data_IF_653178428920
#
_entry.id   IF_653178428920
#
_cell.length_a   1.000
_cell.length_b   1.000
_cell.length_c   1.000
_cell.angle_alpha   90.00
_cell.angle_beta   90.00
_cell.angle_gamma   90.00
#
_symmetry.space_group_name_H-M   'P 1'
#
loop_
_entity.id
_entity.type
_entity.pdbx_description
1 polymer ?
#
# COMPACT_ATOMS: atom_id res chain seq x y z
N UNK A 1 -11.31 33.47 28.52
CA UNK A 1 -10.26 32.90 29.37
C UNK A 1 -11.64 31.91 30.32
N UNK A 2 -11.83 30.78 30.18
CA UNK A 2 -12.58 29.59 30.40
C UNK A 2 -12.01 28.58 31.32
N UNK A 3 -11.55 28.31 32.09
CA UNK A 3 -10.30 27.30 32.66
C UNK A 3 -11.37 25.83 32.40
N UNK A 4 -10.81 25.08 32.03
CA UNK A 4 -11.28 23.70 31.40
C UNK A 4 -10.93 22.90 33.59
N UNK A 5 -11.56 22.24 33.61
CA UNK A 5 -11.39 21.68 34.97
C UNK A 5 -11.55 20.12 34.78
N UNK A 6 -10.73 19.75 34.83
CA UNK A 6 -10.23 18.64 34.50
C UNK A 6 -10.86 17.39 35.69
N UNK A 7 -12.08 16.74 35.38
CA UNK A 7 -12.60 15.86 36.74
C UNK A 7 -11.67 14.78 36.92
N UNK A 8 -10.72 14.61 38.10
CA UNK A 8 -9.86 13.52 38.29
C UNK A 8 -10.72 12.44 38.84
N UNK A 9 -12.12 12.26 39.40
CA UNK A 9 -12.79 10.85 39.93
C UNK A 9 -12.76 9.77 39.04
N UNK A 10 -12.36 10.32 37.62
CA UNK A 10 -12.64 8.98 36.83
C UNK A 10 -11.55 7.87 36.77
N UNK A 11 -10.08 8.34 37.16
CA UNK A 11 -8.96 7.75 36.49
C UNK A 11 -8.86 6.68 38.06
N UNK A 12 -9.82 6.45 39.49
CA UNK A 12 -9.26 5.26 40.71
C UNK A 12 -9.64 4.24 40.30
N UNK A 13 -11.03 3.76 39.40
CA UNK A 13 -11.51 2.32 39.74
C UNK A 13 -10.91 1.46 38.77
N UNK A 14 -9.95 2.04 37.92
CA UNK A 14 -8.97 1.15 37.07
C UNK A 14 -7.94 0.66 37.00
N UNK A 15 -7.06 1.36 38.20
CA UNK A 15 -5.88 0.51 38.59
C UNK A 15 -6.05 -0.30 39.47
N UNK A 16 -7.03 -0.73 40.92
CA UNK A 16 -7.74 -1.74 41.32
C UNK A 16 -7.51 -3.04 40.81
N UNK A 17 -7.75 -3.18 39.44
CA UNK A 17 -8.26 -4.17 38.47
C UNK A 17 -7.00 -4.94 38.35
N UNK A 18 -5.86 -4.01 38.53
CA UNK A 18 -4.63 -4.67 37.76
C UNK A 18 -3.60 -5.58 39.09
N UNK A 19 -4.12 -5.41 40.20
CA UNK A 19 -2.95 -5.99 41.23
C UNK A 19 -3.52 -7.36 41.76
N UNK A 20 -2.78 -8.22 41.19
CA UNK A 20 -3.14 -10.05 40.93
C UNK A 20 -3.37 -9.93 42.64
N UNK A 21 -4.30 -10.94 43.01
CA UNK A 21 -4.67 -11.06 44.40
C UNK A 21 -3.73 -11.74 45.89
N UNK A 22 -2.91 -11.80 45.27
CA UNK A 22 -1.30 -12.13 46.05
C UNK A 22 -0.91 -11.34 46.99
N UNK A 23 -1.49 -9.73 46.54
CA UNK A 23 -0.46 -9.08 46.99
C UNK A 23 -1.41 -8.58 48.20
N UNK A 24 -2.88 -8.43 48.19
CA UNK A 24 -3.49 -8.25 49.48
C UNK A 24 -3.37 -8.83 50.70
N UNK A 25 -2.55 -9.99 50.82
CA UNK A 25 -2.57 -10.65 52.37
C UNK A 25 -1.47 -10.51 52.89
N UNK A 26 -1.00 -9.13 53.01
CA UNK A 26 -0.01 -9.01 53.44
C UNK A 26 -0.38 -7.87 54.54
N UNK A 27 -1.15 -7.11 54.76
CA UNK A 27 -1.15 -6.37 55.47
C UNK A 27 -2.10 -6.50 57.14
N UNK A 28 -2.45 -7.64 57.38
CA UNK A 28 -3.24 -7.95 58.49
C UNK A 28 -2.82 -9.10 59.56
N UNK A 29 -1.85 -8.57 60.10
CA UNK A 29 -0.94 -9.73 61.08
C UNK A 29 -0.36 -8.80 62.23
N UNK A 30 -0.53 -7.76 62.86
CA UNK A 30 -0.06 -7.56 64.10
C UNK A 30 -0.65 -8.57 65.37
N UNK A 31 0.43 -9.15 65.59
CA UNK A 31 0.08 -10.29 66.92
C UNK A 31 1.68 -9.98 67.41
N UNK A 32 0.98 -9.51 68.98
CA UNK A 32 1.87 -9.20 69.94
C UNK A 32 3.22 -10.12 70.15
N UNK A 33 3.81 -10.05 70.51
CA UNK A 33 5.35 -10.92 70.60
C UNK A 33 5.12 -11.12 72.62
N UNK A 34 4.77 -12.19 72.84
CA UNK A 34 4.71 -12.88 73.98
C UNK A 34 6.35 -13.59 74.26
N UNK A 35 7.08 -13.39 75.29
CA UNK A 35 8.69 -13.53 75.81
C UNK A 35 8.52 -15.17 76.30
N UNK A 36 8.93 -15.99 75.50
CA UNK A 36 9.46 -17.09 75.87
C UNK A 36 10.06 -17.99 75.14
N UNK A 37 11.65 -18.37 75.10
CA UNK A 37 12.39 -19.39 74.66
C UNK A 37 13.94 -19.31 74.60
N UNK A 38 14.85 -18.88 75.43
CA UNK A 38 16.36 -18.87 74.77
C UNK A 38 16.77 -19.98 74.03
N UNK A 39 16.20 -20.97 73.89
CA UNK A 39 17.24 -22.35 73.94
C UNK A 39 16.49 -22.98 72.40
N UNK A 40 16.13 -21.91 71.41
CA UNK A 40 15.82 -22.38 69.89
C UNK A 40 16.95 -21.77 69.11
N UNK A 41 17.66 -20.54 69.58
CA UNK A 41 18.27 -19.64 68.91
C UNK A 41 19.62 -20.19 68.60
N UNK A 42 20.28 -21.65 69.21
CA UNK A 42 21.55 -22.55 68.41
C UNK A 42 21.06 -23.12 67.56
N UNK A 43 20.13 -23.56 66.93
CA UNK A 43 19.78 -24.75 65.57
C UNK A 43 19.52 -23.60 64.06
N UNK A 44 18.99 -22.37 64.82
CA UNK A 44 18.43 -21.44 63.66
C UNK A 44 19.52 -20.81 62.99
N UNK A 45 21.16 -20.80 63.66
CA UNK A 45 22.16 -20.06 63.22
C UNK A 45 22.82 -20.80 61.86
N UNK A 46 22.68 -21.91 62.21
CA UNK A 46 23.35 -22.95 61.18
C UNK A 46 23.03 -22.89 59.84
N UNK A 47 21.17 -23.70 59.75
CA UNK A 47 20.58 -23.52 58.53
C UNK A 47 20.55 -22.20 57.74
N UNK A 48 20.74 -21.09 58.72
CA UNK A 48 20.93 -19.85 57.07
C UNK A 48 21.93 -19.02 56.87
N UNK A 49 23.17 -20.22 56.87
CA UNK A 49 24.52 -19.79 56.70
C UNK A 49 24.38 -20.41 54.86
N UNK A 50 24.20 -21.97 55.60
CA UNK A 50 24.51 -22.75 54.36
C UNK A 50 23.31 -21.92 53.20
N UNK A 51 21.62 -21.44 53.86
CA UNK A 51 20.96 -20.86 52.21
C UNK A 51 21.71 -19.91 52.00
N UNK A 52 22.17 -19.14 52.44
CA UNK A 52 23.08 -17.47 52.12
C UNK A 52 24.25 -18.11 51.18
N UNK A 53 24.60 -19.32 51.20
CA UNK A 53 26.36 -19.35 50.47
C UNK A 53 25.52 -19.84 49.03
N UNK A 54 24.53 -20.76 49.48
CA UNK A 54 23.96 -21.54 48.05
C UNK A 54 23.33 -20.53 47.16
N UNK A 55 22.62 -19.88 47.96
CA UNK A 55 22.20 -18.01 47.03
C UNK A 55 23.07 -17.51 46.83
N UNK A 56 24.06 -17.27 47.19
CA UNK A 56 25.68 -16.63 46.41
C UNK A 56 26.64 -17.23 45.61
N UNK A 57 26.33 -18.72 45.69
CA UNK A 57 26.77 -19.49 44.27
C UNK A 57 25.22 -19.61 43.36
N UNK A 58 24.31 -19.97 43.65
CA UNK A 58 23.45 -19.50 42.28
C UNK A 58 23.44 -18.11 41.67
N UNK A 59 23.53 -17.49 42.57
CA UNK A 59 24.18 -15.63 41.91
C UNK A 59 25.33 -15.52 41.33
N UNK A 60 26.21 -16.35 41.83
CA UNK A 60 27.39 -15.96 40.62
C UNK A 60 27.19 -16.92 39.68
N UNK A 61 26.92 -18.16 39.66
CA UNK A 61 26.18 -18.51 38.49
C UNK A 61 25.19 -18.25 37.57
N UNK A 62 24.46 -17.62 38.15
CA UNK A 62 23.63 -16.39 37.09
C UNK A 62 24.37 -15.56 36.46
N UNK A 63 25.32 -14.98 36.84
CA UNK A 63 26.42 -13.52 36.56
C UNK A 63 27.37 -14.42 35.73
N UNK A 64 27.94 -15.68 35.45
CA UNK A 64 29.07 -16.39 34.99
C UNK A 64 27.56 -17.27 33.27
N UNK A 65 26.74 -17.04 33.68
CA UNK A 65 25.84 -17.56 32.41
C UNK A 65 25.06 -16.43 31.43
N UNK A 66 25.19 -15.19 32.36
CA UNK A 66 24.92 -14.08 31.62
C UNK A 66 26.17 -13.62 31.05
N UNK A 67 27.24 -13.28 31.71
CA UNK A 67 27.85 -13.03 30.81
C UNK A 67 28.67 -13.72 29.74
N UNK A 68 28.62 -15.40 29.95
CA UNK A 68 28.65 -16.26 28.76
C UNK A 68 27.42 -16.09 27.62
N UNK A 69 26.43 -15.12 27.69
CA UNK A 69 25.37 -15.03 27.17
C UNK A 69 25.76 -14.36 26.00
N UNK A 70 25.89 -14.99 24.73
CA UNK A 70 26.34 -13.98 23.77
C UNK A 70 25.06 -13.03 23.62
N UNK A 71 25.76 -11.71 23.75
CA UNK A 71 24.73 -10.91 23.25
C UNK A 71 24.26 -10.74 21.13
N UNK A 72 22.85 -11.05 21.61
CA UNK A 72 22.65 -11.17 19.83
C UNK A 72 22.08 -9.49 20.11
N UNK A 73 22.31 -9.22 18.71
CA UNK A 73 22.49 -8.11 17.97
C UNK A 73 21.67 -7.96 16.56
N UNK A 74 20.30 -6.83 16.75
CA UNK A 74 19.36 -7.35 15.48
C UNK A 74 20.30 -5.64 14.96
N UNK A 75 20.14 -6.07 13.39
CA UNK A 75 20.88 -5.45 12.12
C UNK A 75 20.20 -5.46 11.09
N UNK A 76 19.85 -4.11 10.98
CA UNK A 76 19.09 -3.71 9.38
C UNK A 76 19.78 -3.62 8.28
N UNK A 77 19.79 -3.34 7.06
CA UNK A 77 20.57 -3.31 5.95
C UNK A 77 21.54 -2.80 6.14
N UNK A 78 21.00 -1.58 6.83
CA UNK A 78 21.86 -0.30 6.83
C UNK A 78 22.23 0.22 8.01
N UNK A 79 22.94 0.52 8.81
CA UNK A 79 23.31 0.87 10.38
C UNK A 79 24.51 1.83 10.09
N UNK A 80 24.73 3.14 11.50
CA UNK A 80 25.67 3.43 11.53
C UNK A 80 26.33 2.91 12.09
N UNK A 81 28.00 3.06 12.13
CA UNK A 81 29.21 2.63 13.20
C UNK A 81 28.48 3.05 14.59
N UNK A 82 27.74 4.20 14.47
CA UNK A 82 27.63 4.38 16.17
C UNK A 82 26.88 3.96 16.68
N UNK A 83 25.46 3.45 15.77
CA UNK A 83 24.30 2.74 16.16
C UNK A 83 24.75 0.97 16.45
N UNK A 84 25.65 0.70 15.82
CA UNK A 84 26.08 -0.57 15.86
C UNK A 84 26.62 -0.63 17.36
N UNK A 85 27.79 0.06 17.44
CA UNK A 85 28.24 0.35 19.22
C UNK A 85 28.06 0.03 19.74
N UNK A 86 26.46 0.68 19.76
CA UNK A 86 25.50 1.00 21.64
C UNK A 86 24.88 -0.29 20.96
N UNK A 87 24.15 -0.69 19.97
CA UNK A 87 23.42 -1.95 19.69
C UNK A 87 24.53 -3.32 20.55
N UNK A 88 25.59 -3.50 20.28
CA UNK A 88 26.89 -4.33 20.45
C UNK A 88 27.21 -4.19 22.06
N UNK A 89 26.76 -2.92 22.77
CA UNK A 89 26.67 -2.18 24.13
C UNK A 89 28.65 -2.07 24.19
N UNK A 90 29.12 -1.76 23.18
CA UNK A 90 30.70 -1.17 23.03
C UNK A 90 30.97 0.35 22.77
N UNK A 91 32.26 0.44 22.78
CA UNK A 91 32.41 1.74 22.26
C UNK A 91 32.65 1.96 20.48
N UNK A 92 32.38 3.00 20.37
CA UNK A 92 32.31 3.14 18.66
C UNK A 92 33.95 3.17 18.62
N UNK A 93 35.27 3.79 19.18
CA UNK A 93 35.93 3.17 18.82
C UNK A 93 36.35 1.63 18.48
N UNK A 94 36.01 1.04 19.45
CA UNK A 94 36.28 -0.54 19.19
C UNK A 94 36.10 -0.51 17.66
N UNK A 95 34.96 -0.35 17.58
CA UNK A 95 34.10 -1.11 16.27
C UNK A 95 34.91 -0.17 15.18
N UNK A 96 35.22 1.02 14.84
CA UNK A 96 36.41 2.06 14.00
C UNK A 96 37.87 0.87 14.16
N UNK A 97 38.52 0.60 15.23
CA UNK A 97 39.18 0.12 15.15
C UNK A 97 39.26 -1.17 14.70
N UNK A 98 37.91 -2.37 14.67
CA UNK A 98 37.98 -3.90 14.11
C UNK A 98 37.36 -3.16 12.44
N UNK A 99 36.96 -2.19 12.19
CA UNK A 99 36.75 -1.64 10.55
C UNK A 99 38.23 -1.35 9.87
N UNK A 100 39.17 -1.06 10.57
CA UNK A 100 39.95 -0.56 10.08
C UNK A 100 41.26 -1.36 9.82
N UNK A 101 41.44 -2.26 10.86
CA UNK A 101 42.32 -3.66 10.87
C UNK A 101 41.97 -4.82 9.36
N UNK A 102 40.32 -4.78 9.33
CA UNK A 102 39.57 -5.25 7.86
C UNK A 102 39.87 -4.40 6.59
N UNK A 103 40.48 -3.06 6.75
CA UNK A 103 40.64 -2.42 5.77
C UNK A 103 39.68 -1.36 5.47
N UNK A 104 38.58 -1.05 6.02
CA UNK A 104 37.72 -0.28 5.77
C UNK A 104 37.64 0.92 6.93
N UNK A 105 37.75 2.20 6.15
CA UNK A 105 37.73 3.21 7.13
C UNK A 105 36.89 3.80 6.82
N UNK A 106 36.01 4.09 8.45
CA UNK A 106 34.74 4.44 8.54
C UNK A 106 34.58 5.44 9.80
N UNK A 107 33.89 6.48 9.69
CA UNK A 107 33.80 7.12 10.75
C UNK A 107 32.42 6.74 11.93
N UNK A 108 32.07 7.83 12.73
CA UNK A 108 31.06 7.21 13.27
C UNK A 108 29.66 7.23 13.08
N UNK A 109 29.56 8.44 12.81
CA UNK A 109 28.41 8.47 11.43
C UNK A 109 28.05 7.96 10.40
N UNK A 110 29.52 7.55 9.73
CA UNK A 110 29.01 6.65 8.20
C UNK A 110 28.21 5.44 8.31
N UNK A 111 27.41 5.18 8.03
CA UNK A 111 26.42 3.70 6.99
C UNK A 111 27.28 2.79 7.03
N UNK A 112 27.09 1.53 7.29
CA UNK A 112 27.87 -0.28 7.10
C UNK A 112 26.41 -0.59 6.72
N UNK A 113 26.95 -1.19 5.64
CA UNK A 113 26.27 -2.44 4.99
C UNK A 113 25.93 -3.52 6.02
N UNK A 114 24.88 -4.24 6.18
CA UNK A 114 24.43 -5.34 6.87
C UNK A 114 25.77 -6.46 7.08
N UNK A 115 26.22 -7.01 5.66
CA UNK A 115 27.92 -7.99 5.66
C UNK A 115 28.74 -7.62 6.58
N UNK A 116 29.35 -5.87 5.95
CA UNK A 116 30.15 -5.48 6.94
C UNK A 116 29.78 -5.44 8.65
N UNK A 117 28.94 -5.35 8.43
CA UNK A 117 28.01 -5.22 10.18
C UNK A 117 28.05 -6.55 11.11
N UNK A 118 27.75 -7.69 9.77
CA UNK A 118 27.85 -8.88 10.69
C UNK A 118 29.26 -9.38 11.37
N UNK A 119 30.15 -8.94 9.89
CA UNK A 119 31.42 -9.32 10.24
C UNK A 119 32.00 -8.85 11.58
N UNK A 120 31.97 -7.60 11.56
CA UNK A 120 32.27 -6.69 12.73
C UNK A 120 31.58 -7.36 13.88
N UNK A 121 30.76 -7.32 13.94
CA UNK A 121 29.92 -8.15 15.22
C UNK A 121 30.03 -9.27 15.99
N UNK A 122 30.44 -10.50 14.67
CA UNK A 122 31.05 -11.80 14.78
C UNK A 122 32.30 -11.65 15.80
N UNK A 123 33.19 -10.81 14.83
CA UNK A 123 34.69 -10.93 15.12
C UNK A 123 34.47 -10.18 16.92
N UNK A 124 33.99 -9.25 17.09
CA UNK A 124 33.67 -8.57 18.25
C UNK A 124 32.78 -9.60 19.49
N UNK A 125 32.40 -10.65 18.96
CA UNK A 125 31.49 -11.88 20.14
C UNK A 125 30.39 -11.74 20.41
N UNK A 126 30.05 -10.90 19.32
CA UNK A 126 27.95 -10.68 19.28
C UNK A 126 27.35 -11.87 18.74
N UNK A 127 26.31 -12.46 18.40
CA UNK A 127 25.61 -13.32 17.53
C UNK A 127 24.50 -12.36 16.88
N UNK A 128 24.40 -12.19 15.19
CA UNK A 128 23.52 -11.39 14.72
C UNK A 128 22.63 -11.67 14.37
N UNK A 129 21.11 -10.76 14.43
CA UNK A 129 20.01 -11.39 13.68
C UNK A 129 20.23 -10.44 12.43
N UNK A 130 19.36 -10.87 11.74
CA UNK A 130 19.19 -9.49 10.78
C UNK A 130 17.25 -9.00 10.90
N UNK A 131 17.77 -8.33 11.26
CA UNK A 131 16.45 -6.99 11.36
C UNK A 131 15.41 -6.62 10.10
N UNK A 132 14.56 -7.38 10.02
CA UNK A 132 13.42 -6.61 9.09
C UNK A 132 12.92 -5.59 9.35
N UNK A 133 13.26 -3.97 8.79
CA UNK A 133 12.48 -3.35 9.49
C UNK A 133 11.24 -2.73 8.33
N UNK A 134 10.16 -3.77 9.13
CA UNK A 134 8.97 -3.69 7.93
C UNK A 134 8.09 -2.58 8.47
N UNK A 135 8.07 -1.74 7.07
CA UNK A 135 8.01 -0.45 7.07
C UNK A 135 6.22 -0.29 7.54
N UNK A 136 6.02 1.01 7.79
CA UNK A 136 4.12 1.06 8.44
C UNK A 136 3.65 0.64 7.21
N UNK A 137 3.87 0.96 5.80
CA UNK A 137 3.17 0.85 4.67
C UNK A 137 3.55 -0.83 4.45
N UNK A 138 4.71 -1.67 4.72
CA UNK A 138 4.53 -2.90 4.10
C UNK A 138 4.07 -3.56 5.58
N UNK A 139 3.32 -3.04 6.41
CA UNK A 139 2.37 -4.09 7.80
C UNK A 139 0.82 -3.38 7.32
N UNK A 140 0.77 -2.73 6.36
CA UNK A 140 -1.05 -1.84 6.24
C UNK A 140 -0.93 -2.66 4.37
N UNK A 141 0.18 -3.50 4.03
CA UNK A 141 -0.12 -4.22 2.82
C UNK A 141 0.01 -5.78 3.03
N UNK A 142 -1.02 -6.19 3.55
CA UNK A 142 -0.88 -7.34 3.72
C UNK A 142 -0.59 -8.45 2.19
N UNK A 143 0.76 -8.41 2.20
CA UNK A 143 1.62 -9.25 1.24
C UNK A 143 1.03 -10.25 0.62
N UNK A 144 0.13 -11.32 1.55
CA UNK A 144 -0.26 -12.87 1.77
C UNK A 144 -0.94 -13.50 0.54
N UNK A 145 -0.32 -13.87 -0.61
CA UNK A 145 -0.65 -14.44 -1.38
C UNK A 145 -2.07 -15.11 -1.45
N UNK A 146 -3.22 -14.63 -2.31
CA UNK A 146 -4.56 -15.71 -1.78
C UNK A 146 -4.25 -17.32 -2.28
N UNK A 147 -4.99 -18.10 -1.73
CA UNK A 147 -4.97 -19.25 -2.38
C UNK A 147 -6.19 -19.21 -3.95
N UNK A 148 -5.63 -19.94 -4.77
CA UNK A 148 -6.71 -20.01 -5.99
C UNK A 148 -8.24 -20.33 -6.03
N UNK A 149 -8.55 -20.89 -4.75
CA UNK A 149 -9.98 -21.12 -4.26
C UNK A 149 -10.53 -20.10 -3.12
N UNK A 150 -9.78 -19.23 -2.82
CA UNK A 150 -10.39 -18.07 -2.56
C UNK A 150 -10.67 -16.47 -3.34
N UNK A 151 -10.35 -16.63 -4.51
CA UNK A 151 -10.26 -15.85 -5.63
C UNK A 151 -12.00 -16.10 -6.50
N UNK A 152 -12.30 -14.76 -6.75
CA UNK A 152 -13.61 -14.65 -7.43
C UNK A 152 -13.13 -13.54 -8.51
N UNK A 153 -13.64 -14.20 -9.56
CA UNK A 153 -13.98 -13.08 -10.68
C UNK A 153 -14.60 -12.15 -10.52
N UNK A 154 -13.91 -10.55 -10.63
CA UNK A 154 -14.76 -9.06 -10.25
C UNK A 154 -14.64 -8.83 -11.84
N UNK A 155 -15.79 -7.51 -11.87
CA UNK A 155 -16.05 -6.60 -12.55
C UNK A 155 -15.13 -6.06 -13.21
N UNK A 156 -14.47 -5.95 -14.59
CA UNK A 156 -13.69 -4.91 -15.30
C UNK A 156 -13.84 -3.58 -15.18
N UNK A 157 -12.44 -3.00 -14.53
CA UNK A 157 -12.62 -1.00 -14.57
C UNK A 157 -12.02 -0.60 -15.89
N UNK A 158 -12.70 -0.11 -16.60
CA UNK A 158 -12.32 0.58 -17.52
C UNK A 158 -12.64 2.08 -17.59
N UNK A 159 -11.07 2.35 -17.88
CA UNK A 159 -11.04 3.92 -18.66
C UNK A 159 -11.35 4.43 -19.80
N UNK A 160 -11.65 5.68 -19.78
CA UNK A 160 -12.07 6.50 -21.18
C UNK A 160 -11.30 7.66 -21.35
N UNK A 161 -10.59 7.60 -22.05
CA UNK A 161 -9.80 8.66 -22.60
C UNK A 161 -9.51 8.96 -23.85
N UNK A 162 -8.94 10.07 -24.22
CA UNK A 162 -8.99 11.13 -25.33
C UNK A 162 -8.57 12.48 -25.43
N UNK A 163 -8.57 12.70 -26.27
CA UNK A 163 -8.56 14.31 -26.56
C UNK A 163 -10.14 14.80 -26.32
N UNK A 164 -10.17 16.16 -25.93
CA UNK A 164 -11.58 16.80 -25.75
C UNK A 164 -12.01 16.71 -27.44
N UNK A 165 -13.17 17.31 -27.39
CA UNK A 165 -14.55 17.35 -28.55
C UNK A 165 -14.30 15.71 -29.26
N UNK A 166 -13.31 14.62 -28.97
CA UNK A 166 -13.65 13.36 -29.33
C UNK A 166 -14.93 12.00 -29.29
N UNK A 167 -15.62 12.75 -28.07
CA UNK A 167 -16.85 12.65 -27.76
C UNK A 167 -17.22 11.82 -27.30
N UNK A 168 -15.72 11.05 -25.75
CA UNK A 168 -16.16 10.44 -24.60
C UNK A 168 -16.89 10.62 -24.02
N UNK A 169 -17.31 11.40 -23.52
CA UNK A 169 -18.63 11.66 -22.59
C UNK A 169 -20.02 11.16 -23.39
N UNK A 170 -19.96 11.88 -24.51
CA UNK A 170 -20.97 11.60 -25.57
C UNK A 170 -21.20 9.75 -25.92
N UNK A 171 -20.28 8.86 -25.22
CA UNK A 171 -20.36 7.74 -26.05
C UNK A 171 -20.38 6.97 -24.79
N UNK A 172 -20.24 7.65 -23.49
CA UNK A 172 -20.78 7.47 -21.98
C UNK A 172 -21.74 7.07 -22.05
N UNK A 173 -22.65 8.79 -22.05
CA UNK A 173 -24.03 9.06 -22.11
C UNK A 173 -24.62 7.88 -23.03
N UNK A 174 -24.14 7.46 -24.11
CA UNK A 174 -25.16 6.44 -25.26
C UNK A 174 -24.87 5.35 -24.05
N UNK A 175 -23.79 5.02 -23.63
CA UNK A 175 -23.73 3.44 -23.10
C UNK A 175 -24.32 3.42 -21.70
N UNK A 176 -24.58 4.60 -21.23
CA UNK A 176 -25.42 4.92 -19.68
C UNK A 176 -27.09 5.16 -19.75
N UNK A 177 -27.25 5.36 -21.11
CA UNK A 177 -28.51 5.88 -21.32
C UNK A 177 -29.03 7.52 -20.58
N UNK A 178 -27.80 8.35 -20.34
CA UNK A 178 -28.28 9.32 -19.83
C UNK A 178 -27.84 10.51 -20.69
N UNK A 179 -27.78 11.97 -20.37
CA UNK A 179 -26.97 12.95 -20.83
C UNK A 179 -26.50 13.96 -19.65
N UNK A 180 -25.46 13.46 -19.45
CA UNK A 180 -24.47 14.26 -18.34
C UNK A 180 -23.87 15.03 -18.69
N UNK A 181 -23.03 15.01 -19.94
CA UNK A 181 -22.49 15.93 -20.65
C UNK A 181 -23.45 17.69 -20.88
N UNK A 182 -24.75 17.50 -20.94
CA UNK A 182 -25.54 18.54 -20.74
C UNK A 182 -25.90 19.44 -19.50
N UNK A 183 -25.55 18.34 -18.36
CA UNK A 183 -25.77 19.11 -17.28
C UNK A 183 -24.41 19.80 -16.22
N UNK A 184 -23.05 19.29 -17.55
CA UNK A 184 -21.87 19.95 -16.60
C UNK A 184 -21.41 21.32 -17.15
N UNK A 185 -21.26 21.68 -16.49
CA UNK A 185 -20.59 23.43 -16.61
C UNK A 185 -19.54 23.43 -17.78
N UNK A 186 -20.14 24.09 -19.04
CA UNK A 186 -19.02 24.14 -20.08
C UNK A 186 -18.98 22.56 -20.90
N UNK A 187 -20.07 21.97 -20.43
CA UNK A 187 -19.97 20.41 -21.36
C UNK A 187 -18.88 19.72 -21.43
N UNK A 188 -18.12 19.72 -20.18
CA UNK A 188 -16.69 19.26 -20.71
C UNK A 188 -16.76 18.35 -18.77
N UNK A 189 -16.35 17.21 -19.31
CA UNK A 189 -16.00 16.39 -17.65
C UNK A 189 -14.79 16.93 -16.82
N UNK A 190 -14.98 17.46 -15.68
CA UNK A 190 -14.00 17.68 -14.79
C UNK A 190 -13.68 17.46 -13.57
N UNK A 191 -14.29 16.35 -13.36
CA UNK A 191 -14.14 14.94 -12.42
C UNK A 191 -14.01 13.74 -13.05
N UNK A 192 -13.78 12.93 -12.05
CA UNK A 192 -13.10 11.26 -12.91
C UNK A 192 -14.72 11.19 -11.95
N UNK A 193 -15.80 10.63 -12.87
CA UNK A 193 -16.36 9.91 -12.80
C UNK A 193 -16.84 8.41 -12.76
N UNK A 194 -17.62 7.99 -11.87
CA UNK A 194 -17.41 6.48 -11.73
C UNK A 194 -19.17 5.71 -12.02
N UNK A 195 -19.17 4.93 -12.82
CA UNK A 195 -20.56 4.17 -12.82
C UNK A 195 -20.38 2.74 -13.62
N UNK A 196 -20.89 1.82 -13.22
CA UNK A 196 -21.42 0.30 -13.51
C UNK A 196 -22.70 0.19 -14.52
N UNK A 197 -22.13 -0.56 -16.11
CA UNK A 197 -22.95 -0.54 -16.62
C UNK A 197 -23.01 -2.07 -16.72
N UNK A 198 -24.69 -2.58 -16.75
CA UNK A 198 -24.86 -4.07 -17.16
C UNK A 198 -24.42 -4.35 -18.36
N UNK A 199 -24.01 -5.08 -18.88
CA UNK A 199 -23.88 -6.14 -20.23
C UNK A 199 -23.91 -7.37 -20.79
N UNK A 200 -24.81 -7.82 -20.96
CA UNK A 200 -25.18 -9.50 -21.61
C UNK A 200 -24.95 -9.79 -19.86
N UNK A 201 -25.16 -9.29 -18.75
CA UNK A 201 -25.57 -9.99 -17.39
C UNK A 201 -24.12 -9.79 -17.03
N UNK A 202 -23.22 -9.22 -17.37
CA UNK A 202 -21.58 -8.60 -17.06
C UNK A 202 -21.58 -7.17 -16.60
N UNK A 203 -21.71 -7.17 -14.85
CA UNK A 203 -21.43 -5.52 -14.89
C UNK A 203 -19.64 -5.42 -15.19
N UNK A 204 -19.97 -3.84 -15.98
CA UNK A 204 -18.53 -3.52 -16.48
C UNK A 204 -18.56 -1.95 -15.48
N UNK A 205 -17.41 -1.63 -14.73
CA UNK A 205 -17.08 -0.15 -14.50
C UNK A 205 -16.41 0.90 -15.30
N UNK A 206 -17.20 1.66 -15.46
CA UNK A 206 -16.42 2.71 -16.65
C UNK A 206 -15.96 3.50 -15.58
N UNK A 207 -14.50 4.48 -15.79
CA UNK A 207 -14.05 5.71 -15.19
C UNK A 207 -13.94 6.83 -16.66
N UNK A 208 -14.85 8.03 -16.28
CA UNK A 208 -15.05 9.26 -17.19
C UNK A 208 -13.54 9.94 -16.61
N UNK A 209 -12.57 10.10 -18.00
CA UNK A 209 -11.60 10.67 -17.24
C UNK A 209 -11.75 12.50 -17.75
N UNK A 210 -10.99 13.93 -17.46
CA UNK A 210 -11.56 15.23 -18.49
C UNK A 210 -10.48 14.57 -19.17
N UNK A 211 -10.76 15.24 -20.52
CA UNK A 211 -9.98 15.53 -21.75
C UNK A 211 -8.55 16.71 -21.64
N UNK A 212 -9.12 17.71 -21.11
CA UNK A 212 -8.25 19.04 -20.99
C UNK A 212 -6.76 19.04 -20.39
N UNK A 213 -5.99 19.80 -21.41
CA UNK A 213 -4.52 19.12 -20.75
C UNK A 213 -4.32 19.79 -19.30
N UNK A 214 -4.99 20.75 -18.68
CA UNK A 214 -4.74 20.86 -17.28
C UNK A 214 -4.57 19.42 -16.25
N UNK A 215 -5.47 18.25 -16.88
CA UNK A 215 -5.75 17.41 -16.00
C UNK A 215 -5.24 16.26 -16.28
N UNK A 216 -3.66 16.06 -16.36
CA UNK A 216 -2.52 15.01 -17.08
C UNK A 216 -2.63 14.19 -15.61
N UNK A 217 -2.42 14.24 -14.37
CA UNK A 217 -2.61 13.50 -13.34
C UNK A 217 -3.76 13.04 -13.27
N UNK A 218 -4.85 13.14 -13.31
CA UNK A 218 -6.01 12.72 -13.53
C UNK A 218 -6.23 11.33 -14.31
N UNK A 219 -5.30 11.51 -15.54
CA UNK A 219 -5.51 10.70 -16.64
C UNK A 219 -4.78 9.47 -16.25
N UNK A 220 -3.25 9.98 -15.84
CA UNK A 220 -2.27 8.75 -15.48
C UNK A 220 -2.77 7.86 -13.71
N UNK A 221 -3.41 8.76 -13.16
CA UNK A 221 -4.19 8.24 -11.95
C UNK A 221 -5.20 6.93 -12.38
N UNK A 222 -6.06 7.71 -13.11
CA UNK A 222 -6.98 7.03 -13.76
C UNK A 222 -6.27 5.62 -14.47
N UNK A 223 -5.73 5.73 -15.28
CA UNK A 223 -4.54 4.51 -15.75
C UNK A 223 -4.32 3.40 -14.77
N UNK A 224 -3.45 4.25 -13.81
CA UNK A 224 -3.05 3.14 -12.67
C UNK A 224 -3.60 2.10 -12.04
N UNK A 225 -4.98 2.65 -11.94
CA UNK A 225 -6.19 2.06 -11.23
C UNK A 225 -7.25 1.42 -11.65
N UNK A 226 -6.94 0.87 -13.22
CA UNK A 226 -8.02 0.13 -13.84
C UNK A 226 -7.22 -0.47 -15.02
N UNK A 227 -8.06 -1.85 -15.18
CA UNK A 227 -7.73 -3.00 -15.59
C UNK A 227 -7.57 -2.45 -17.45
N UNK A 228 -8.38 -1.61 -18.08
CA UNK A 228 -8.49 -1.64 -19.32
C UNK A 228 -8.48 -0.16 -19.75
N UNK A 229 -8.27 0.14 -20.91
CA UNK A 229 -8.13 1.49 -21.78
C UNK A 229 -8.66 1.34 -22.65
N UNK A 230 -9.83 2.75 -22.96
CA UNK A 230 -10.42 3.12 -24.24
C UNK A 230 -10.28 4.39 -24.52
N UNK A 231 -9.37 4.21 -25.65
CA UNK A 231 -8.81 5.26 -26.47
C UNK A 231 -9.89 5.56 -27.20
N UNK A 232 -10.57 7.02 -27.03
CA UNK A 232 -11.60 7.40 -28.28
C UNK A 232 -10.70 8.45 -29.32
N UNK A 233 -10.49 7.95 -30.52
CA UNK A 233 -10.34 8.74 -31.34
C UNK A 233 -11.31 9.23 -32.24
N UNK A 234 -11.18 10.78 -33.13
CA UNK A 234 -12.08 11.40 -33.77
C UNK A 234 -11.81 10.90 -35.36
N UNK A 235 -12.55 10.10 -36.19
CA UNK A 235 -12.42 9.95 -37.40
C UNK A 235 -11.83 11.18 -38.49
N UNK A 236 -12.58 12.08 -38.02
CA UNK A 236 -12.56 13.25 -38.89
C UNK A 236 -11.43 14.42 -38.01
N UNK A 237 -10.62 14.17 -37.01
CA UNK A 237 -9.42 14.74 -36.45
C UNK A 237 -8.50 14.45 -36.65
N UNK A 238 -8.15 12.83 -36.27
CA UNK A 238 -7.06 11.97 -36.05
C UNK A 238 -6.47 12.01 -34.52
N UNK A 239 -5.13 11.42 -34.36
CA UNK A 239 -4.19 11.58 -33.53
C UNK A 239 -3.62 12.96 -32.77
N UNK A 240 -4.72 13.00 -31.73
CA UNK A 240 -3.84 15.16 -31.29
C UNK A 240 -3.19 14.41 -29.93
N UNK A 241 -1.94 15.74 -29.16
CA UNK A 241 -1.10 15.65 -28.53
C UNK A 241 -1.73 15.08 -27.50
N UNK A 242 -2.80 14.77 -26.80
CA UNK A 242 -3.28 14.56 -25.89
C UNK A 242 -4.16 12.94 -26.16
N UNK A 243 -4.37 12.45 -27.17
CA UNK A 243 -4.39 11.01 -27.58
C UNK A 243 -2.81 10.53 -27.35
N UNK A 244 -1.58 11.04 -27.63
CA UNK A 244 -0.48 10.80 -27.37
C UNK A 244 -0.33 10.31 -26.23
N UNK A 245 -0.22 11.74 -25.40
CA UNK A 245 0.10 11.46 -23.84
C UNK A 245 -0.92 10.43 -22.98
N UNK A 246 -2.34 9.98 -23.78
CA UNK A 246 -2.84 8.96 -22.92
C UNK A 246 -2.87 7.70 -23.22
N UNK A 247 -2.00 7.42 -24.71
CA UNK A 247 -1.13 5.82 -24.91
C UNK A 247 -0.30 6.14 -24.19
N UNK A 248 0.37 7.09 -24.11
CA UNK A 248 1.92 6.85 -23.22
C UNK A 248 1.40 6.25 -21.68
N UNK A 249 0.14 7.01 -20.86
CA UNK A 249 -0.19 6.72 -19.31
C UNK A 249 -1.11 5.30 -19.85
N UNK A 250 -1.30 4.79 -20.60
CA UNK A 250 -1.51 3.29 -20.64
C UNK A 250 -0.49 2.26 -21.08
N UNK A 251 0.03 2.97 -21.45
CA UNK A 251 1.55 2.15 -21.94
C UNK A 251 2.42 2.18 -20.67
N UNK A 252 2.39 3.10 -19.80
CA UNK A 252 3.36 3.63 -18.52
C UNK A 252 2.53 2.34 -17.34
N UNK A 253 1.27 2.48 -17.29
CA UNK A 253 0.45 1.36 -16.21
C UNK A 253 0.45 -0.13 -16.97
N UNK A 254 0.86 -0.18 -18.23
CA UNK A 254 0.64 -2.02 -19.05
C UNK A 254 -0.68 -2.72 -18.62
N UNK A 255 -1.49 -1.30 -19.28
CA UNK A 255 -2.94 -2.02 -19.62
C UNK A 255 -2.94 -2.21 -20.58
N UNK A 256 -4.13 -2.94 -20.92
CA UNK A 256 -4.42 -3.31 -22.71
C UNK A 256 -5.45 -1.79 -23.07
N UNK A 257 -5.19 -1.53 -24.14
CA UNK A 257 -5.52 -0.61 -24.79
C UNK A 257 -6.52 -1.23 -26.34
N UNK A 258 -7.61 -0.89 -26.20
CA UNK A 258 -8.82 -0.61 -27.07
C UNK A 258 -9.11 0.82 -27.67
N UNK A 259 -8.61 0.59 -29.21
CA UNK A 259 -9.12 2.08 -30.16
C UNK A 259 -10.51 1.84 -30.10
N UNK A 260 -11.21 3.09 -29.63
CA UNK A 260 -12.42 3.66 -30.57
C UNK A 260 -12.87 4.78 -31.22
N UNK A 261 -12.57 4.27 -32.65
CA UNK A 261 -12.75 5.03 -33.64
C UNK A 261 -13.99 6.23 -34.23
N UNK A 262 -14.22 6.89 -33.21
CA UNK A 262 -15.44 7.87 -33.38
C UNK A 262 -15.95 8.95 -34.30
N UNK A 263 -17.00 9.09 -34.42
CA UNK A 263 -17.82 10.51 -35.19
C UNK A 263 -17.36 9.11 -36.80
N UNK A 264 -17.65 8.15 -37.05
CA UNK A 264 -18.06 7.50 -38.18
C UNK A 264 -19.49 8.01 -39.12
N UNK A 265 -19.99 8.52 -38.44
CA UNK A 265 -21.46 9.37 -39.23
C UNK A 265 -20.91 10.72 -40.60
N UNK A 266 -19.71 11.18 -39.65
CA UNK A 266 -19.26 12.42 -40.17
C UNK A 266 -18.89 12.28 -41.36
N UNK A 267 -19.01 13.29 -42.33
CA UNK A 267 -18.08 13.50 -43.91
C UNK A 267 -17.06 13.77 -43.43
N UNK A 268 -16.39 12.96 -44.43
CA UNK A 268 -14.71 12.69 -44.12
C UNK A 268 -13.90 12.53 -42.98
N UNK A 269 -14.86 11.05 -42.31
CA UNK A 269 -14.32 10.05 -41.68
C UNK A 269 -13.44 9.09 -42.26
N UNK A 270 -11.94 9.08 -42.06
CA UNK A 270 -10.81 8.17 -42.54
C UNK A 270 -10.61 7.59 -41.49
N UNK A 271 -10.70 6.05 -41.47
CA UNK A 271 -10.51 5.56 -40.41
C UNK A 271 -8.94 4.71 -40.87
N UNK A 272 -8.27 4.84 -42.21
CA UNK A 272 -7.33 4.61 -42.45
C UNK A 272 -6.49 4.86 -41.99
N UNK A 273 -5.96 6.21 -42.34
CA UNK A 273 -5.52 7.70 -41.66
C UNK A 273 -5.06 7.25 -40.08
N UNK A 274 -5.91 7.19 -39.14
CA UNK A 274 -6.00 6.85 -38.16
C UNK A 274 -5.39 5.43 -37.84
N UNK A 275 -5.61 4.72 -38.03
CA UNK A 275 -4.72 3.27 -38.32
C UNK A 275 -3.46 3.10 -38.50
N UNK A 276 -2.82 4.06 -39.57
CA UNK A 276 -1.31 4.35 -40.02
C UNK A 276 -1.04 4.84 -38.76
N UNK A 277 -1.88 5.94 -38.35
CA UNK A 277 -1.15 7.26 -37.11
C UNK A 277 -0.94 6.67 -35.75
N UNK A 278 -1.61 5.04 -35.32
CA UNK A 278 -2.03 4.64 -34.52
C UNK A 278 -0.30 4.09 -34.53
N UNK A 279 0.01 3.06 -34.86
CA UNK A 279 1.35 2.35 -35.58
C UNK A 279 2.35 3.18 -35.23
N UNK A 280 2.35 4.78 -36.34
CA UNK A 280 3.49 5.40 -35.60
C UNK A 280 3.63 5.84 -33.81
N UNK A 281 2.50 5.69 -33.61
CA UNK A 281 2.93 5.86 -31.82
C UNK A 281 2.63 4.04 -30.90
N UNK A 282 3.55 2.77 -31.98
CA UNK A 282 3.56 1.70 -31.69
C UNK A 282 1.94 1.07 -30.80
N UNK A 283 1.10 1.38 -31.73
CA UNK A 283 -0.39 0.56 -31.49
C UNK A 283 -0.45 0.21 -32.37
N UNK A 284 -0.24 -1.02 -32.78
CA UNK A 284 -0.29 -2.18 -34.28
C UNK A 284 -2.10 -2.77 -34.46
N UNK A 285 -3.09 -2.04 -35.05
CA UNK A 285 -4.13 -2.62 -35.35
C UNK A 285 -4.09 -3.81 -35.06
N UNK A 286 -4.99 -4.81 -34.94
CA UNK A 286 -5.44 -6.34 -35.50
C UNK A 286 -5.16 -6.56 -36.31
N UNK A 287 -6.22 -6.21 -36.85
CA UNK A 287 -6.37 -5.90 -38.81
C UNK A 287 -5.17 -6.44 -39.31
N UNK A 288 -4.20 -6.05 -38.61
CA UNK A 288 -2.40 -5.33 -38.99
C UNK A 288 -1.75 -6.39 -38.56
N UNK A 289 -2.33 -7.68 -37.62
CA UNK A 289 -1.23 -8.58 -37.22
C UNK A 289 -0.69 -8.00 -35.95
N UNK A 290 -1.11 -6.59 -35.45
CA UNK A 290 -0.72 -6.33 -33.97
C UNK A 290 -1.57 -6.90 -32.80
N UNK A 291 -2.08 -6.01 -31.75
CA UNK A 291 -2.29 -6.96 -30.16
C UNK A 291 -3.52 -5.70 -30.71
N UNK A 292 -3.51 -4.71 -30.93
CA UNK A 292 -4.64 -3.11 -30.33
C UNK A 292 -5.69 -3.53 -31.03
N UNK A 293 -7.06 -3.87 -30.65
CA UNK A 293 -8.18 -3.77 -30.90
C UNK A 293 -8.82 -2.20 -31.40
N UNK A 294 -9.36 -2.19 -32.61
CA UNK A 294 -9.90 -1.44 -32.98
C UNK A 294 -11.53 -1.32 -33.58
N UNK A 295 -11.92 -0.41 -32.68
CA UNK A 295 -13.35 -0.46 -33.17
C UNK A 295 -14.10 1.08 -34.27
N UNK A 296 -14.61 0.47 -34.54
CA UNK A 296 -15.54 1.92 -35.84
C UNK A 296 -17.21 2.13 -35.27
N UNK A 297 -17.20 3.60 -34.24
CA UNK A 297 -18.17 3.76 -33.59
C UNK A 297 -18.83 4.84 -34.36
N UNK A 298 -19.65 5.47 -33.89
CA UNK A 298 -20.60 6.35 -33.74
C UNK A 298 -21.03 6.76 -32.49
N UNK A 299 -20.85 7.87 -31.30
CA UNK A 299 -21.75 7.93 -30.23
C UNK A 299 -22.68 8.37 -30.51
N UNK A 300 -23.14 9.46 -31.63
CA UNK A 300 -24.24 9.93 -31.77
C UNK A 300 -25.27 8.63 -32.61
N UNK A 301 -24.84 7.68 -33.22
CA UNK A 301 -25.64 6.83 -33.95
C UNK A 301 -26.09 5.79 -33.17
N UNK A 302 -25.02 5.46 -32.47
CA UNK A 302 -25.13 3.61 -32.06
C UNK A 302 -24.41 2.80 -32.32
N UNK A 303 -23.77 3.26 -33.42
CA UNK A 303 -23.03 2.81 -34.47
C UNK A 303 -22.02 2.02 -33.87
N UNK A 304 -22.18 0.97 -33.80
CA UNK A 304 -20.48 -0.35 -33.44
C UNK A 304 -20.25 -0.05 -31.98
N UNK A 305 -21.01 0.65 -31.16
CA UNK A 305 -21.07 0.50 -29.46
C UNK A 305 -20.94 -0.46 -28.99
N UNK A 306 -22.45 -1.81 -29.48
CA UNK A 306 -21.96 -3.24 -29.10
C UNK A 306 -21.00 -3.89 -29.41
N UNK A 307 -20.52 -3.85 -30.21
CA UNK A 307 -19.27 -4.49 -30.17
C UNK A 307 -17.63 -4.20 -29.95
N UNK A 308 -17.88 -2.76 -29.22
CA UNK A 308 -16.82 -1.81 -28.42
C UNK A 308 -17.55 -2.73 -27.08
N UNK A 309 -18.19 -2.91 -26.41
CA UNK A 309 -18.48 -3.20 -25.37
C UNK A 309 -18.24 -4.72 -25.31
N UNK A 310 -18.36 -5.78 -26.36
CA UNK A 310 -18.04 -6.72 -26.75
C UNK A 310 -16.63 -7.32 -26.16
N UNK A 311 -16.25 -6.55 -27.21
CA UNK A 311 -14.34 -6.56 -27.22
C UNK A 311 -14.18 -5.93 -25.76
N UNK A 312 -14.69 -5.02 -25.01
CA UNK A 312 -14.14 -4.79 -23.64
C UNK A 312 -14.26 -5.92 -22.70
N UNK A 313 -15.54 -6.58 -23.24
CA UNK A 313 -15.71 -7.94 -22.24
C UNK A 313 -15.00 -9.19 -22.62
N UNK A 314 -14.31 -9.43 -23.58
CA UNK A 314 -13.45 -10.03 -24.75
C UNK A 314 -11.98 -10.53 -23.90
N UNK A 315 -11.99 -8.94 -23.83
CA UNK A 315 -10.34 -8.80 -23.26
C UNK A 315 -10.59 -8.52 -21.40
N UNK A 316 -11.37 -8.22 -21.30
CA UNK A 316 -11.47 -8.60 -19.53
C UNK A 316 -11.34 -10.05 -19.19
N UNK A 317 -11.68 -11.08 -20.11
CA UNK A 317 -11.65 -12.18 -19.44
C UNK A 317 -10.57 -12.86 -20.24
N UNK A 318 -10.05 -12.11 -21.19
CA UNK A 318 -8.11 -13.01 -21.06
C UNK A 318 -7.15 -12.22 -20.19
N UNK A 319 -7.76 -11.20 -19.33
CA UNK A 319 -7.18 -10.74 -18.23
C UNK A 319 -7.11 -11.56 -16.81
N UNK A 320 -8.03 -12.41 -16.79
CA UNK A 320 -8.70 -13.26 -15.91
C UNK A 320 -8.72 -12.33 -14.48
N UNK A 321 -9.47 -11.21 -14.49
CA UNK A 321 -9.28 -10.12 -13.56
C UNK A 321 -10.10 -11.05 -11.97
N UNK A 322 -9.28 -11.25 -10.96
CA UNK A 322 -9.75 -11.67 -10.12
C UNK A 322 -9.66 -11.00 -8.66
N UNK A 323 -10.77 -11.13 -7.54
CA UNK A 323 -10.26 -10.52 -6.06
C UNK A 323 -10.68 -11.65 -5.24
N UNK A 324 -10.10 -11.22 -3.76
CA UNK A 324 -10.71 -12.18 -2.31
C UNK A 324 -11.37 -10.87 -2.03
N UNK A 325 -12.78 -11.15 -2.18
CA UNK A 325 -13.88 -10.60 -1.19
C UNK A 325 -13.64 -10.94 0.05
N UNK A 326 -12.76 -11.76 0.50
CA UNK A 326 -12.61 -12.03 2.58
C UNK A 326 -11.64 -10.98 2.81
N UNK A 327 -10.55 -10.30 1.82
CA UNK A 327 -9.30 -10.01 2.73
C UNK A 327 -9.74 -8.59 2.72
N UNK A 328 -9.42 -7.95 3.73
CA UNK A 328 -9.09 -6.55 3.94
C UNK A 328 -8.98 -5.72 2.73
N UNK A 329 -10.29 -4.61 2.52
CA UNK A 329 -10.48 -3.99 1.41
C UNK A 329 -9.28 -3.07 0.99
N UNK A 330 -8.45 -3.39 -0.36
CA UNK A 330 -7.51 -2.67 -1.09
C UNK A 330 -8.17 -1.73 -2.08
N UNK A 331 -8.15 -0.16 -2.13
CA UNK A 331 -8.36 0.29 -3.37
C UNK A 331 -7.25 1.60 -3.71
N UNK A 332 -8.05 2.38 -4.61
CA UNK A 332 -7.19 3.27 -5.25
C UNK A 332 -8.13 4.99 -5.10
N UNK A 333 -7.55 5.78 -4.40
CA UNK A 333 -8.64 7.56 -4.26
C UNK A 333 -8.18 7.94 -5.65
N UNK A 334 -9.21 7.75 -6.15
CA UNK A 334 -9.02 8.77 -7.42
C UNK A 334 -9.49 10.27 -7.48
N UNK A 335 -9.60 10.45 -6.74
CA UNK A 335 -9.92 11.91 -6.27
C UNK A 335 -10.45 12.31 -4.84
N UNK A 336 -9.77 13.51 -4.06
CA UNK A 336 -9.89 14.10 -2.67
C UNK A 336 -9.57 15.87 -2.91
N UNK A 337 -11.27 16.03 -2.35
CA UNK A 337 -11.16 17.37 -1.88
C UNK A 337 -12.06 17.48 -0.38
N UNK A 338 -11.83 19.17 0.09
CA UNK A 338 -11.96 19.41 1.44
C UNK A 338 -13.70 20.37 0.28
N UNK A 339 -14.55 19.82 0.87
CA UNK A 339 -16.17 20.43 0.78
C UNK A 339 -16.30 21.51 1.86
N UNK A 340 -16.47 22.63 2.07
CA UNK A 340 -16.94 23.09 3.00
C UNK A 340 -17.86 23.08 4.35
N UNK A 341 -18.81 22.19 3.99
CA UNK A 341 -19.87 21.69 4.78
C UNK A 341 -19.83 20.71 4.81
N UNK A 342 -19.18 19.88 4.02
CA UNK A 342 -19.62 18.31 4.52
C UNK A 342 -17.81 17.71 5.25
N UNK A 343 -16.76 18.87 4.76
CA UNK A 343 -15.61 17.94 5.35
C UNK A 343 -14.76 17.51 4.29
N UNK A 344 -13.40 16.41 4.24
CA UNK A 344 -12.90 15.84 3.31
C UNK A 344 -13.28 14.69 2.35
N UNK A 345 -13.92 14.77 1.45
CA UNK A 345 -14.42 13.68 0.29
C UNK A 345 -13.20 13.28 -0.86
N UNK A 346 -13.36 11.79 -0.60
CA UNK A 346 -12.37 11.18 -1.35
C UNK A 346 -13.57 10.41 -1.84
N UNK A 347 -13.17 10.02 -3.62
CA UNK A 347 -13.54 9.28 -4.43
C UNK A 347 -12.52 8.00 -4.42
N UNK A 348 -13.06 6.94 -3.92
CA UNK A 348 -12.12 5.32 -3.92
C UNK A 348 -12.47 4.87 -5.12
N UNK A 349 -11.59 4.08 -5.53
CA UNK A 349 -12.14 2.72 -6.19
C UNK A 349 -11.62 1.74 -5.35
N UNK A 350 -12.74 0.47 -5.13
CA UNK A 350 -12.28 -0.61 -4.38
C UNK A 350 -11.81 -1.67 -5.20
N UNK A 351 -10.53 -2.06 -5.13
CA UNK A 351 -10.05 -3.53 -5.90
C UNK A 351 -10.21 -5.05 -5.31
N UNK A 352 -10.14 -4.78 -3.58
CA UNK A 352 -10.32 -6.17 -3.32
C UNK A 352 -11.32 -6.15 -1.99
#
# INVERSE_FOLDING_TARGET
>A
TSAVTVNADRYDDRVDSLVSDRVQNYQSGKQKIGNKNKKQQQAKRFGTKSRSEEQEKMRRLQLEIAKKAQLVVKIPDEITVGELASRMKKTAAEVIKCLLKNGVMATVNQTIDFDTAEFVATELGCKVEHEVIVTIEERLFDDHQDTADELVTRPPVVVVMGHVDHGKTSLLDYIRHAKVAAGEAGGITQHIGAYTVEINGQPITFLDTPGHAAFTEMRARGAMCTDIAILVVAADDGIMPQTVEAINHAKAAQIPIIVAVNKMDKHGANPDRILTQLTEHGLTPAEWGGETEVCKISAKTGMGIDELLETVILTAEMEELKANPNRAGKGCVLEARLDKNRGPIATLLVQN
#
